data_IF_149602822662
#
_entry.id   IF_149602822662
#
_cell.length_a   1.000
_cell.length_b   1.000
_cell.length_c   1.000
_cell.angle_alpha   90.00
_cell.angle_beta   90.00
_cell.angle_gamma   90.00
#
_symmetry.space_group_name_H-M   'P 1'
#
loop_
_entity.id
_entity.type
_entity.pdbx_description
1 polymer ?
#
# COMPACT_ATOMS: atom_id res chain seq x y z
N UNK A 1 15.22 0.80 -10.67
CA UNK A 1 13.41 0.39 -10.37
C UNK A 1 14.03 -0.82 -9.92
N UNK A 2 13.18 -1.06 -8.29
CA UNK A 2 13.61 -2.39 -7.76
C UNK A 2 12.64 -2.66 -6.69
N UNK A 3 11.97 -4.32 -6.73
CA UNK A 3 11.21 -4.45 -6.06
C UNK A 3 11.56 -4.80 -4.36
N UNK A 4 11.12 -4.07 -3.80
CA UNK A 4 11.39 -4.69 -2.19
C UNK A 4 9.93 -5.23 -1.96
N UNK A 5 10.21 -6.48 -0.93
CA UNK A 5 9.10 -6.99 -0.20
C UNK A 5 9.62 -6.65 1.54
N UNK A 6 8.06 -6.27 1.92
CA UNK A 6 7.87 -5.94 3.24
C UNK A 6 6.46 -6.53 3.96
N UNK A 7 6.93 -6.89 5.06
CA UNK A 7 6.06 -7.84 5.80
C UNK A 7 4.80 -6.85 6.62
N UNK A 8 6.03 -5.91 7.41
CA UNK A 8 5.24 -4.34 7.96
C UNK A 8 5.18 -3.27 7.42
N UNK A 9 4.42 -2.47 7.62
CA UNK A 9 4.09 -1.07 6.63
C UNK A 9 4.15 0.18 8.01
N UNK A 10 5.42 0.94 7.62
CA UNK A 10 4.97 2.21 8.60
C UNK A 10 4.27 3.30 8.06
N UNK A 11 3.81 4.28 9.19
CA UNK A 11 2.91 5.08 8.50
C UNK A 11 3.51 5.73 7.43
N UNK A 12 4.19 6.22 7.41
CA UNK A 12 4.93 6.67 5.96
C UNK A 12 5.01 5.85 4.30
N UNK A 13 4.84 4.39 5.01
CA UNK A 13 4.56 3.30 4.08
C UNK A 13 3.16 3.54 3.52
N UNK A 14 2.22 3.70 4.26
CA UNK A 14 0.56 3.86 4.47
C UNK A 14 0.44 4.80 3.56
N UNK A 15 0.86 6.45 3.97
CA UNK A 15 0.56 7.45 3.55
C UNK A 15 0.72 7.43 2.03
N UNK A 16 2.31 7.26 1.68
CA UNK A 16 2.30 6.95 0.34
C UNK A 16 1.57 5.40 -0.89
N UNK A 17 1.16 4.92 -0.08
CA UNK A 17 0.32 3.54 -0.50
C UNK A 17 -1.22 4.15 -0.30
N UNK A 18 -1.69 4.76 0.38
CA UNK A 18 -2.63 5.63 0.18
C UNK A 18 -3.15 6.69 -0.65
N UNK A 19 -1.94 7.49 -1.02
CA UNK A 19 -1.98 8.09 -1.88
C UNK A 19 -1.77 7.46 -3.60
N UNK A 20 -1.22 6.41 -3.49
CA UNK A 20 -1.19 5.57 -5.08
C UNK A 20 -2.66 4.88 -5.25
N UNK A 21 -3.28 4.53 -4.31
CA UNK A 21 -4.48 3.52 -3.93
C UNK A 21 -5.34 4.60 -4.63
N UNK A 22 -5.71 5.61 -3.74
CA UNK A 22 -6.50 7.06 -4.38
C UNK A 22 -6.44 7.23 -5.72
N UNK A 23 -5.27 7.71 -6.62
CA UNK A 23 -4.69 7.85 -7.45
C UNK A 23 -4.83 6.72 -8.75
N UNK A 24 -5.20 5.77 -8.72
CA UNK A 24 -5.00 4.87 -9.19
C UNK A 24 -6.67 3.94 -9.42
N UNK A 25 -7.39 4.18 -8.43
CA UNK A 25 -8.49 3.73 -7.95
C UNK A 25 -9.74 5.16 -8.45
N UNK A 26 -10.96 4.64 -8.66
CA UNK A 26 -11.68 5.55 -8.47
C UNK A 26 -12.58 6.05 -7.68
N UNK A 27 -13.03 7.48 -7.39
CA UNK A 27 -13.35 7.77 -5.90
C UNK A 27 -14.20 6.72 -5.09
N UNK A 28 -14.83 5.97 -5.64
CA UNK A 28 -15.85 5.47 -4.58
C UNK A 28 -15.08 4.30 -4.04
N UNK A 29 -13.61 4.07 -4.38
CA UNK A 29 -12.73 2.96 -3.60
C UNK A 29 -11.63 3.70 -2.73
N UNK A 30 -11.85 4.70 -2.93
CA UNK A 30 -10.57 6.74 -2.65
C UNK A 30 -11.06 5.94 -0.56
N UNK A 31 -10.08 5.80 0.23
CA UNK A 31 -10.16 6.10 1.78
C UNK A 31 -9.80 7.33 1.88
N UNK A 32 -10.38 8.18 2.57
CA UNK A 32 -10.12 9.58 3.19
C UNK A 32 -9.29 9.65 4.33
N UNK A 33 -9.06 8.37 4.66
CA UNK A 33 -8.39 8.67 6.38
C UNK A 33 -6.91 7.46 6.26
N UNK A 34 -6.39 7.70 6.69
CA UNK A 34 -5.25 6.52 7.02
C UNK A 34 -5.65 5.52 7.56
N UNK A 35 -6.83 5.86 8.75
CA UNK A 35 -7.56 5.09 9.62
C UNK A 35 -8.51 4.04 8.73
N UNK A 36 -9.02 4.20 7.86
CA UNK A 36 -9.90 3.20 7.17
C UNK A 36 -9.23 2.63 5.99
N UNK A 37 -8.02 3.03 5.77
CA UNK A 37 -7.13 2.16 5.04
C UNK A 37 -6.77 1.07 6.09
N UNK A 38 -6.17 1.21 7.15
CA UNK A 38 -6.06 0.54 8.17
C UNK A 38 -6.62 -0.50 8.11
N UNK A 39 -8.19 -0.07 8.52
CA UNK A 39 -8.81 -1.18 8.82
C UNK A 39 -9.28 -1.89 7.61
N UNK A 40 -9.53 -1.92 6.45
CA UNK A 40 -8.85 -2.60 5.13
C UNK A 40 -7.95 -3.58 5.29
N UNK A 41 -6.71 -3.31 5.57
CA UNK A 41 -5.37 -3.95 5.37
C UNK A 41 -5.55 -4.84 6.70
N UNK A 42 -6.25 -4.50 7.85
CA UNK A 42 -6.00 -5.08 9.17
C UNK A 42 -7.02 -6.26 9.03
N UNK A 43 -8.15 -6.06 7.81
CA UNK A 43 -9.40 -7.54 7.42
C UNK A 43 -8.72 -8.30 6.38
N UNK A 44 -7.20 -8.23 5.97
CA UNK A 44 -6.31 -8.89 5.38
C UNK A 44 -5.61 -9.87 5.91
N UNK A 45 -5.43 -11.09 6.03
CA UNK A 45 -4.70 -12.50 6.73
C UNK A 45 -3.89 -12.94 5.95
N UNK A 46 -2.39 -12.73 6.67
CA UNK A 46 -0.98 -13.06 6.05
C UNK A 46 -0.88 -12.47 4.92
N UNK A 47 -0.70 -11.18 5.03
CA UNK A 47 -0.40 -10.08 4.06
C UNK A 47 0.79 -9.89 3.44
N UNK A 48 1.55 -10.32 2.41
CA UNK A 48 3.07 -9.83 2.08
C UNK A 48 3.04 -8.80 1.47
N UNK A 49 3.69 -7.42 1.33
CA UNK A 49 3.93 -6.14 0.02
C UNK A 49 5.09 -6.07 -0.67
N UNK A 50 4.24 -6.00 -1.46
CA UNK A 50 5.61 -5.49 -2.65
C UNK A 50 5.26 -3.91 -3.39
N UNK A 51 6.99 -3.42 -2.86
CA UNK A 51 7.14 -2.04 -3.38
C UNK A 51 8.02 -1.83 -4.54
N UNK A 52 7.62 -1.89 -5.71
CA UNK A 52 8.06 -1.15 -6.52
C UNK A 52 9.38 0.70 -6.31
N UNK A 53 10.07 0.11 -6.39
CA UNK A 53 11.00 1.94 -5.77
C UNK A 53 12.00 2.26 -6.84
N UNK A 54 11.55 3.08 -7.30
CA UNK A 54 12.43 3.97 -8.78
C UNK A 54 13.93 4.63 -7.85
N UNK A 55 14.74 4.96 -8.24
CA UNK A 55 15.95 5.06 -8.14
C UNK A 55 16.29 6.61 -7.02
N UNK A 56 15.08 7.42 -6.67
CA UNK A 56 15.30 8.03 -5.85
C UNK A 56 14.69 7.83 -4.24
N UNK A 57 14.85 6.73 -4.52
CA UNK A 57 13.86 5.77 -3.00
C UNK A 57 12.30 6.20 -2.92
N UNK A 58 11.31 6.53 -4.10
CA UNK A 58 9.90 6.68 -4.46
C UNK A 58 9.07 5.71 -4.51
N UNK A 59 8.28 5.22 -3.54
CA UNK A 59 7.06 3.71 -4.51
C UNK A 59 6.47 4.64 -5.31
N UNK A 60 6.43 3.86 -6.20
CA UNK A 60 6.05 4.01 -7.64
C UNK A 60 4.76 3.01 -7.87
N UNK A 61 4.81 1.92 -7.30
CA UNK A 61 3.87 0.78 -6.91
C UNK A 61 3.84 -0.09 -6.04
N UNK A 62 2.56 -0.70 -5.79
CA UNK A 62 2.33 -1.68 -4.93
C UNK A 62 1.59 -3.00 -5.12
N UNK A 63 1.83 -3.90 -4.95
CA UNK A 63 1.35 -5.05 -4.89
C UNK A 63 1.46 -6.11 -3.55
N UNK A 64 0.56 -6.82 -3.40
CA UNK A 64 0.30 -7.35 -2.02
C UNK A 64 -0.28 -8.86 -2.68
N UNK A 65 0.16 -10.00 -1.56
CA UNK A 65 -0.87 -10.94 -1.28
C UNK A 65 -1.29 -11.16 -0.33
N UNK A 66 -2.16 -11.89 0.47
CA UNK A 66 -3.35 -12.18 1.41
C UNK A 66 -3.28 -13.48 1.26
N UNK A 67 -3.40 -14.66 2.37
CA UNK A 67 -4.50 -15.76 2.32
C UNK A 67 -5.99 -15.11 2.55
N UNK A 68 -6.49 -15.91 1.62
CA UNK A 68 -8.40 -15.50 1.74
C UNK A 68 -9.31 -17.20 2.40
#
# INVERSE_FOLDING_TARGET
>A
MEIIKKEFLSLQDKEALLQLWNNEYPEKLNYQTIDEFDVYLDALFEKQHYFLINDENKIKGWAFTFLR
#
